data_IF_719479912141
#
_entry.id   IF_719479912141
#
_cell.length_a   1.000
_cell.length_b   1.000
_cell.length_c   1.000
_cell.angle_alpha   90.00
_cell.angle_beta   90.00
_cell.angle_gamma   90.00
#
_symmetry.space_group_name_H-M   'P 1'
#
loop_
_entity.id
_entity.type
_entity.pdbx_description
1 polymer ?
#
# COMPACT_ATOMS: atom_id res chain seq x y z
N UNK A 1 -1.37 -10.41 -5.22
CA UNK A 1 -0.06 -10.77 -4.26
C UNK A 1 -0.63 -11.72 -2.99
N UNK A 2 -0.39 -12.87 -2.77
CA UNK A 2 -1.17 -13.43 -0.90
C UNK A 2 0.03 -12.98 -0.17
N UNK A 3 1.33 -13.48 -0.33
CA UNK A 3 1.90 -13.26 0.67
C UNK A 3 2.65 -11.74 0.67
N UNK A 4 3.48 -11.11 1.38
CA UNK A 4 4.05 -10.17 1.07
C UNK A 4 5.32 -10.52 0.95
N UNK A 5 6.32 -10.10 0.41
CA UNK A 5 7.78 -10.51 -0.23
C UNK A 5 8.92 -9.42 1.21
N UNK A 6 9.94 -9.94 1.56
CA UNK A 6 10.85 -9.04 2.15
C UNK A 6 11.50 -8.24 1.05
N UNK A 7 11.21 -8.73 -0.40
CA UNK A 7 12.12 -8.22 -1.56
C UNK A 7 10.76 -7.41 -2.42
N UNK A 8 10.67 -6.24 -2.14
CA UNK A 8 9.57 -5.40 -3.26
C UNK A 8 10.16 -5.45 -4.33
N UNK A 9 11.35 -6.16 -4.56
CA UNK A 9 11.24 -6.18 -6.76
C UNK A 9 10.32 -7.50 -6.92
N UNK A 10 10.08 -8.58 -6.08
CA UNK A 10 9.01 -9.70 -6.45
C UNK A 10 7.85 -8.97 -7.08
N UNK A 11 7.11 -8.06 -5.95
CA UNK A 11 6.29 -7.41 -6.05
C UNK A 11 6.15 -6.80 -7.70
N UNK A 12 6.95 -5.97 -7.44
CA UNK A 12 7.55 -5.28 -9.03
C UNK A 12 7.61 -6.09 -10.39
N UNK A 13 7.69 -7.15 -10.56
CA UNK A 13 7.82 -8.47 -11.26
C UNK A 13 6.58 -8.94 -11.35
N UNK A 14 5.47 -9.17 -10.33
CA UNK A 14 4.84 -9.82 -10.44
C UNK A 14 3.41 -9.03 -11.24
N UNK A 15 3.70 -7.10 -11.16
CA UNK A 15 2.76 -6.08 -11.97
C UNK A 15 2.88 -6.31 -13.62
N UNK A 16 4.46 -6.50 -13.56
CA UNK A 16 5.03 -6.51 -14.78
C UNK A 16 4.70 -7.57 -15.55
N UNK A 17 3.79 -8.78 -15.31
CA UNK A 17 3.63 -9.59 -15.82
C UNK A 17 2.04 -8.99 -16.00
N UNK A 18 0.97 -8.78 -15.82
CA UNK A 18 -0.19 -8.35 -15.95
C UNK A 18 -0.54 -6.86 -16.95
N UNK A 19 -0.14 -5.95 -16.08
CA UNK A 19 0.34 -4.46 -16.62
C UNK A 19 1.57 -4.55 -17.81
N UNK A 20 0.89 -5.02 -19.15
CA UNK A 20 2.35 -4.92 -20.22
C UNK A 20 1.51 -4.76 -21.63
N UNK A 21 2.55 -4.61 -23.00
CA UNK A 21 2.20 -4.72 -23.97
C UNK A 21 1.41 -5.13 -24.56
N UNK A 22 -0.02 -4.81 -25.11
CA UNK A 22 -0.94 -5.80 -25.68
C UNK A 22 -2.02 -6.08 -24.76
N UNK A 23 -2.19 -5.52 -23.36
CA UNK A 23 -3.27 -5.77 -22.58
C UNK A 23 -4.37 -4.70 -22.85
N UNK A 24 -5.82 -5.13 -22.93
CA UNK A 24 -6.55 -4.28 -23.72
C UNK A 24 -8.07 -4.57 -22.73
N UNK A 25 -7.61 -4.88 -21.51
CA UNK A 25 -8.63 -4.77 -20.01
C UNK A 25 -7.79 -3.84 -18.79
N UNK A 26 -8.77 -3.53 -17.86
CA UNK A 26 -8.47 -2.39 -17.28
C UNK A 26 -7.83 -3.71 -15.31
N UNK A 27 -6.45 -3.69 -15.48
CA UNK A 27 -5.80 -4.08 -15.16
C UNK A 27 -6.34 -3.93 -13.43
N UNK A 28 -6.40 -5.24 -12.45
CA UNK A 28 -6.34 -4.64 -10.88
C UNK A 28 -4.72 -5.35 -10.03
N UNK A 29 -4.41 -4.91 -9.26
CA UNK A 29 -3.64 -5.53 -8.59
C UNK A 29 -3.71 -5.28 -7.22
N UNK A 30 -3.98 -6.68 -6.55
CA UNK A 30 -4.50 -6.53 -5.45
C UNK A 30 -3.10 -7.44 -4.32
N UNK A 31 -2.90 -6.96 -3.18
CA UNK A 31 -2.00 -7.14 -2.79
C UNK A 31 -2.65 -7.31 -1.18
N UNK A 32 -2.58 -8.40 -0.57
CA UNK A 32 -3.26 -8.46 0.71
C UNK A 32 -2.25 -8.81 1.60
N UNK A 33 -2.99 -8.32 3.08
CA UNK A 33 -1.80 -7.86 4.07
C UNK A 33 -2.96 -8.14 5.43
N UNK A 34 -2.33 -9.06 6.39
CA UNK A 34 -2.70 -9.41 7.67
C UNK A 34 -2.49 -7.93 8.60
N UNK A 35 -3.99 -7.15 8.51
CA UNK A 35 -4.28 -6.16 9.63
C UNK A 35 -3.23 -6.34 11.06
N UNK A 36 -2.23 -5.56 11.46
CA UNK A 36 -2.09 -5.41 13.30
C UNK A 36 -0.82 -6.77 13.11
N UNK A 37 -0.50 -7.47 12.04
CA UNK A 37 0.61 -8.33 11.76
C UNK A 37 1.97 -8.55 11.40
N UNK A 38 2.85 -9.22 11.46
CA UNK A 38 4.11 -9.35 10.96
C UNK A 38 4.06 -8.67 9.49
N UNK A 39 3.13 -8.87 8.91
CA UNK A 39 3.05 -8.59 7.13
C UNK A 39 2.95 -7.33 6.91
N UNK A 40 2.17 -6.92 7.86
CA UNK A 40 2.31 -5.39 8.01
C UNK A 40 2.97 -4.21 8.16
N UNK A 41 4.39 -5.49 8.80
CA UNK A 41 5.36 -4.31 9.51
C UNK A 41 6.14 -4.86 8.33
N UNK A 42 6.10 -6.05 7.43
CA UNK A 42 7.24 -6.18 6.29
C UNK A 42 6.53 -4.89 5.06
N UNK A 43 5.45 -4.62 5.13
CA UNK A 43 4.90 -3.67 3.97
C UNK A 43 5.47 -2.48 4.34
N UNK A 44 5.71 -2.16 5.52
CA UNK A 44 6.23 -0.64 6.60
C UNK A 44 7.68 -0.70 6.15
N UNK A 45 8.39 -1.92 6.31
CA UNK A 45 10.07 -2.11 5.52
C UNK A 45 10.33 -1.96 4.16
N UNK A 46 9.32 -2.63 3.64
CA UNK A 46 9.57 -2.01 2.00
C UNK A 46 9.43 -0.87 1.56
N UNK A 47 8.31 -0.02 2.29
CA UNK A 47 8.06 1.20 1.86
C UNK A 47 9.26 2.02 2.33
N UNK A 48 9.59 2.16 3.38
CA UNK A 48 11.15 2.24 4.05
C UNK A 48 12.12 2.41 3.18
N UNK A 49 12.40 0.98 2.72
CA UNK A 49 13.52 0.57 1.78
C UNK A 49 13.46 1.65 0.56
N UNK A 50 12.29 1.24 -0.30
CA UNK A 50 11.95 2.09 -1.37
C UNK A 50 12.62 3.65 -0.99
N UNK A 51 11.64 3.91 0.01
CA UNK A 51 11.86 5.38 0.60
C UNK A 51 13.49 5.75 0.07
N UNK A 52 14.66 4.81 1.40
CA UNK A 52 15.77 5.10 1.09
C UNK A 52 16.35 4.53 0.12
N UNK A 53 16.09 3.96 -0.99
CA UNK A 53 16.60 3.39 -2.48
C UNK A 53 16.29 4.31 -3.38
N UNK A 54 15.46 5.32 -3.23
CA UNK A 54 15.18 7.05 -4.01
C UNK A 54 15.84 8.09 -3.23
N UNK A 55 16.39 7.39 -2.05
CA UNK A 55 17.54 8.80 -1.80
C UNK A 55 19.22 8.64 -1.96
N UNK A 56 19.43 7.52 -1.80
CA UNK A 56 21.05 6.57 -1.97
C UNK A 56 21.18 6.49 -3.19
N UNK A 57 21.11 7.42 -3.99
CA UNK A 57 21.77 7.62 -5.37
C UNK A 57 23.03 8.07 -5.17
N UNK A 58 23.04 8.74 -3.77
CA UNK A 58 23.84 10.40 -3.74
C UNK A 58 25.09 9.97 -3.05
N UNK A 59 24.99 8.78 -2.22
CA UNK A 59 26.03 8.20 -0.81
C UNK A 59 26.05 6.81 -0.78
N UNK A 60 27.04 6.15 -1.32
CA UNK A 60 27.77 4.94 -0.72
C UNK A 60 28.20 4.77 1.14
N UNK A 61 27.40 4.71 1.46
CA UNK A 61 27.82 4.13 2.93
C UNK A 61 27.07 2.95 3.29
N UNK A 62 28.16 2.00 3.58
CA UNK A 62 27.56 0.88 4.38
C UNK A 62 26.76 0.87 5.39
N UNK A 63 25.08 1.23 5.65
CA UNK A 63 24.44 1.35 6.57
C UNK A 63 24.34 -0.51 6.83
N UNK A 64 25.69 -0.39 8.23
CA UNK A 64 25.17 -1.72 8.87
C UNK A 64 23.72 -2.07 9.26
N UNK A 65 22.87 -3.10 9.36
CA UNK A 65 21.71 -3.26 8.95
C UNK A 65 21.31 -3.97 10.42
N UNK A 66 21.48 -3.40 11.52
CA UNK A 66 20.88 -3.66 13.23
C UNK A 66 20.02 -3.66 13.61
N UNK A 67 19.02 -4.26 13.45
CA UNK A 67 17.56 -3.65 14.57
C UNK A 67 17.87 -3.48 15.90
N UNK A 68 17.41 -2.43 16.09
CA UNK A 68 17.61 -2.52 17.70
C UNK A 68 16.59 -3.44 18.53
N UNK A 69 16.36 -3.92 20.01
CA UNK A 69 15.93 -4.56 20.80
C UNK A 69 14.27 -3.79 20.66
N UNK A 70 14.40 -2.77 20.35
CA UNK A 70 13.01 -2.74 20.59
C UNK A 70 11.98 -2.30 19.34
N UNK A 71 12.79 -2.30 17.65
CA UNK A 71 12.33 -2.35 16.55
C UNK A 71 12.29 -4.28 16.56
N UNK A 72 12.46 -4.75 17.12
CA UNK A 72 12.67 -6.04 17.13
C UNK A 72 11.14 -7.02 17.71
N UNK A 73 11.14 -6.34 19.08
CA UNK A 73 9.97 -6.19 19.91
C UNK A 73 8.87 -5.88 19.12
N UNK A 74 8.61 -4.79 18.11
CA UNK A 74 7.58 -4.03 17.13
C UNK A 74 7.47 -4.96 16.48
N UNK A 75 8.61 -5.66 15.59
CA UNK A 75 7.59 -6.54 14.43
C UNK A 75 7.53 -7.91 14.89
N UNK A 76 7.12 -8.44 15.75
CA UNK A 76 6.67 -9.41 16.57
C UNK A 76 5.39 -9.05 17.41
N UNK A 77 4.77 -8.24 17.57
CA UNK A 77 3.86 -7.25 18.12
C UNK A 77 2.34 -7.85 17.38
N UNK A 78 1.32 -8.23 17.50
CA UNK A 78 -0.06 -7.85 17.33
C UNK A 78 -0.34 -6.72 18.07
N UNK A 79 -1.27 -6.24 16.52
CA UNK A 79 -2.08 -4.96 16.91
C UNK A 79 -3.84 -5.11 16.61
N UNK A 80 -4.31 -5.95 17.77
CA UNK A 80 -6.11 -6.50 17.10
C UNK A 80 -7.02 -5.02 16.86
N UNK A 81 -6.81 -4.14 17.32
CA UNK A 81 -7.93 -2.82 17.06
C UNK A 81 -7.80 -2.07 16.35
N UNK A 82 -6.82 -2.44 15.51
CA UNK A 82 -6.26 -1.59 14.40
C UNK A 82 -7.37 -1.67 13.12
N UNK A 83 -7.42 -0.68 12.45
CA UNK A 83 -7.71 -0.79 10.92
C UNK A 83 -6.61 -1.00 10.07
N UNK A 84 -5.29 -0.81 10.09
CA UNK A 84 -4.56 -0.77 9.22
C UNK A 84 -3.28 -0.03 10.28
N UNK A 85 -2.20 -0.56 10.86
CA UNK A 85 -1.26 -0.59 11.60
C UNK A 85 -0.19 0.65 10.72
N UNK A 86 -0.05 0.23 9.63
CA UNK A 86 1.11 1.11 8.19
C UNK A 86 -0.42 2.62 8.52
N UNK A 87 -1.28 2.87 8.33
CA UNK A 87 -1.91 4.04 8.14
C UNK A 87 -1.38 4.72 10.04
N UNK A 88 -1.90 4.13 11.04
CA UNK A 88 -1.19 4.73 12.21
C UNK A 88 -0.04 5.12 12.08
N UNK A 89 0.42 4.59 11.70
CA UNK A 89 2.20 5.07 11.81
C UNK A 89 2.20 6.48 11.29
N UNK A 90 1.50 6.44 10.01
CA UNK A 90 1.70 8.04 9.32
C UNK A 90 0.98 8.86 9.78
N UNK A 91 0.25 9.15 11.09
CA UNK A 91 -0.78 10.33 11.64
C UNK A 91 -1.15 10.98 10.17
N UNK A 92 -1.72 10.39 9.65
CA UNK A 92 -2.72 10.81 8.24
C UNK A 92 -3.54 12.55 8.53
N UNK A 93 -2.85 13.58 7.65
CA UNK A 93 -3.78 14.62 8.24
C UNK A 93 -5.29 14.64 7.40
N UNK A 94 -5.08 13.49 6.50
CA UNK A 94 -6.37 13.49 5.25
C UNK A 94 -7.32 12.94 5.61
N UNK A 95 -7.13 12.14 7.12
CA UNK A 95 -8.27 10.99 7.35
C UNK A 95 -8.25 11.51 8.55
N UNK A 96 -10.04 11.49 8.88
CA UNK A 96 -10.89 12.40 10.38
C UNK A 96 -11.70 11.62 10.44
N UNK A 97 -11.98 10.60 11.88
CA UNK A 97 -13.15 10.07 11.90
C UNK A 97 -13.27 8.49 11.54
N UNK A 98 -11.93 7.83 10.78
CA UNK A 98 -11.98 6.97 9.47
C UNK A 98 -12.33 6.99 8.35
N UNK A 99 -12.89 8.29 8.04
CA UNK A 99 -13.08 8.91 6.40
C UNK A 99 -12.23 9.55 5.72
N UNK A 100 -11.63 9.82 4.97
CA UNK A 100 -10.48 10.33 3.99
C UNK A 100 -11.46 11.65 3.79
N UNK A 101 -11.10 12.95 4.48
CA UNK A 101 -11.47 14.48 3.90
C UNK A 101 -10.73 14.79 2.85
N UNK A 102 -10.00 14.66 2.60
CA UNK A 102 -8.79 15.35 1.60
C UNK A 102 -8.17 13.89 0.64
N UNK A 103 -8.26 14.30 -0.61
CA UNK A 103 -7.97 13.41 -1.29
C UNK A 103 -6.47 13.47 -1.49
N UNK A 104 -5.90 12.40 -2.08
CA UNK A 104 -4.43 12.41 -2.28
C UNK A 104 -3.85 13.11 -3.28
N UNK A 105 -2.53 14.19 -3.68
CA UNK A 105 -1.83 14.93 -4.43
C UNK A 105 -2.96 14.54 -5.63
N UNK A 106 -3.08 15.29 -6.94
CA UNK A 106 -3.48 15.05 -8.34
C UNK A 106 -2.42 14.50 -9.28
N UNK A 107 -0.80 14.37 -8.96
CA UNK A 107 0.13 13.59 -9.65
C UNK A 107 0.66 12.60 -9.03
N UNK A 108 -0.27 12.43 -7.63
CA UNK A 108 0.03 10.69 -7.29
C UNK A 108 -0.38 9.64 -8.15
N UNK A 109 0.44 8.88 -8.29
CA UNK A 109 0.41 7.67 -8.69
C UNK A 109 0.71 6.24 -7.95
N UNK A 110 0.35 5.14 -8.90
CA UNK A 110 0.98 3.57 -8.61
C UNK A 110 2.65 3.46 -8.04
N UNK A 111 3.46 4.43 -8.09
CA UNK A 111 4.70 4.23 -7.52
C UNK A 111 4.73 5.74 -6.04
N UNK A 112 3.83 5.79 -6.04
CA UNK A 112 4.23 6.86 -4.61
C UNK A 112 3.61 6.01 -3.70
N UNK A 113 3.74 6.86 -2.26
CA UNK A 113 3.83 6.17 -0.97
C UNK A 113 2.65 6.05 -0.57
N UNK A 114 2.31 5.05 0.14
CA UNK A 114 1.07 4.38 0.43
C UNK A 114 0.21 6.08 1.55
N UNK A 115 1.37 6.73 2.16
CA UNK A 115 0.47 8.04 2.74
C UNK A 115 0.19 8.90 1.89
N UNK A 116 0.30 8.93 0.10
CA UNK A 116 -0.24 9.47 -0.83
C UNK A 116 -1.29 8.74 -1.50
N UNK A 117 -1.38 7.97 -1.27
CA UNK A 117 -2.80 6.52 -1.92
C UNK A 117 -3.87 7.47 -1.74
N UNK A 118 -5.01 7.14 -2.26
CA UNK A 118 -6.45 7.01 -1.20
C UNK A 118 -6.53 6.13 -0.11
N UNK A 119 -7.27 6.32 0.74
CA UNK A 119 -7.19 5.64 1.93
C UNK A 119 -9.03 5.36 2.58
N UNK A 120 -9.01 4.26 2.68
CA UNK A 120 -10.53 3.79 2.67
C UNK A 120 -10.79 2.96 3.70
N UNK A 121 -11.87 3.45 4.51
CA UNK A 121 -12.21 2.64 5.82
C UNK A 121 -13.35 1.82 5.37
N UNK A 122 -14.21 2.26 3.90
CA UNK A 122 -15.01 1.49 3.77
C UNK A 122 -15.59 1.36 2.19
N UNK A 123 -16.27 0.43 1.81
CA UNK A 123 -16.24 0.01 0.40
C UNK A 123 -17.14 1.25 -0.57
N UNK A 124 -17.73 2.51 0.09
CA UNK A 124 -17.59 3.38 -0.68
C UNK A 124 -16.71 4.08 -1.28
N UNK A 125 -15.61 4.07 -0.96
CA UNK A 125 -14.22 4.86 -1.27
C UNK A 125 -13.61 4.02 -2.24
N UNK A 126 -14.25 2.90 -2.39
CA UNK A 126 -13.59 2.15 -3.57
C UNK A 126 -14.24 2.57 -4.61
N UNK A 127 -13.24 1.83 -6.29
CA UNK A 127 -14.03 1.99 -7.42
C UNK A 127 -13.89 0.79 -7.87
N UNK A 128 -13.34 -0.31 -7.91
CA UNK A 128 -13.52 -1.83 -7.95
C UNK A 128 -14.82 -2.55 -7.69
N UNK A 129 -15.62 -3.15 -8.19
CA UNK A 129 -16.82 -4.08 -7.58
C UNK A 129 -16.06 -4.63 -6.96
N UNK A 130 -15.49 -5.58 -7.65
CA UNK A 130 -15.16 -6.72 -7.22
C UNK A 130 -14.54 -6.86 -5.55
N UNK A 131 -13.60 -5.86 -5.13
CA UNK A 131 -13.18 -5.76 -3.83
C UNK A 131 -14.54 -4.84 -2.92
N UNK A 132 -15.66 -4.06 -3.34
CA UNK A 132 -16.92 -3.75 -3.35
C UNK A 132 -17.53 -5.09 -2.65
N UNK A 133 -17.31 -6.24 -3.62
CA UNK A 133 -17.95 -7.11 -2.92
C UNK A 133 -17.42 -8.03 -2.03
N UNK A 134 -16.08 -8.39 -2.09
CA UNK A 134 -15.35 -8.99 -0.65
C UNK A 134 -15.51 -8.28 0.46
N UNK A 135 -15.56 -6.45 0.54
CA UNK A 135 -15.50 -5.54 1.59
C UNK A 135 -17.21 -6.51 2.46
N UNK A 136 -18.01 -6.77 1.78
CA UNK A 136 -19.47 -7.32 2.52
C UNK A 136 -19.10 -8.74 3.47
N UNK A 137 -17.72 -9.38 3.23
CA UNK A 137 -17.61 -10.13 3.86
C UNK A 137 -17.21 -10.08 5.33
N UNK A 138 -16.54 -8.83 5.51
CA UNK A 138 -16.30 -8.42 7.05
C UNK A 138 -15.03 -8.66 6.98
N UNK A 139 -14.22 -9.45 5.94
CA UNK A 139 -12.78 -10.12 6.00
C UNK A 139 -11.43 -8.56 5.89
N UNK A 140 -12.01 -7.31 5.31
CA UNK A 140 -11.37 -6.12 4.57
C UNK A 140 -11.73 -5.39 6.06
N UNK A 141 -10.49 -4.83 6.83
CA UNK A 141 -10.71 -3.87 8.04
C UNK A 141 -10.07 -2.10 7.02
N UNK A 142 -9.21 -2.19 5.80
CA UNK A 142 -8.52 -1.18 5.28
C UNK A 142 -8.21 -1.29 3.85
N UNK A 143 -8.14 -0.72 3.10
CA UNK A 143 -7.43 -0.19 1.98
C UNK A 143 -6.88 0.75 1.58
N UNK A 144 -5.60 0.61 1.17
CA UNK A 144 -5.06 1.66 0.44
C UNK A 144 -4.92 1.56 -1.52
N UNK A 145 -5.70 2.52 -2.20
CA UNK A 145 -5.54 2.22 -3.20
C UNK A 145 -5.26 3.32 -4.28
N UNK A 146 -5.03 2.93 -5.57
CA UNK A 146 -4.39 4.44 -6.21
C UNK A 146 -4.37 3.22 -7.72
N UNK A 147 -4.55 4.62 -8.92
CA UNK A 147 -4.64 4.01 -10.33
C UNK A 147 -3.42 4.88 -11.13
N UNK A 148 -3.22 4.38 -12.18
CA UNK A 148 -1.96 4.85 -12.74
C UNK A 148 -2.12 6.01 -13.96
N UNK A 149 -3.39 6.15 -14.32
CA UNK A 149 -3.76 7.25 -15.07
C UNK A 149 -5.37 7.41 -15.08
N UNK A 150 -5.90 8.57 -15.52
CA UNK A 150 -7.73 8.49 -15.19
C UNK A 150 -8.06 7.89 -16.31
N UNK A 151 -8.75 7.20 -16.75
CA UNK A 151 -9.64 6.65 -18.01
C UNK A 151 -10.10 7.61 -18.82
N UNK A 152 -9.39 7.95 -19.72
CA UNK A 152 -9.71 8.68 -20.76
C UNK A 152 -11.31 8.42 -21.14
N UNK A 153 -12.14 8.65 -21.15
CA UNK A 153 -13.32 8.51 -21.17
C UNK A 153 -13.24 8.38 -23.16
N UNK A 154 -13.55 7.81 -24.10
CA UNK A 154 -13.32 7.66 -25.84
C UNK A 154 -15.01 8.34 -25.59
N UNK A 155 -15.24 9.61 -25.95
CA UNK A 155 -16.36 10.16 -26.24
C UNK A 155 -16.79 9.29 -27.66
N UNK A 156 -17.89 8.54 -27.82
CA UNK A 156 -17.85 7.79 -29.55
C UNK A 156 -18.91 8.99 -29.36
#
# INVERSE_FOLDING_TARGET
MFDPDWNPANDEQAMARVWRDGQKKQCYIYRLISTGTIEEKMLQRQAHKKALSSCVVDQAEEVERHFSLGELRELFAYHSTTDSDTHDKFKCRRCVNRVQTRPPPPEADCNCDLSVWHHAYNRKALEDTVLKGAWDTGAISFVFWQRSHEEQRKTV
#
